data_IF_421569441010
#
_entry.id   IF_421569441010
#
_cell.length_a   1.000
_cell.length_b   1.000
_cell.length_c   1.000
_cell.angle_alpha   90.00
_cell.angle_beta   90.00
_cell.angle_gamma   90.00
#
_symmetry.space_group_name_H-M   'P 1'
#
loop_
_entity.id
_entity.type
_entity.pdbx_description
1 polymer ?
#
# COMPACT_ATOMS: atom_id res chain seq x y z
N UNK A 1 -25.96 31.07 -4.68
CA UNK A 1 -25.63 29.82 -3.82
C UNK A 1 -25.58 29.05 -4.69
N UNK A 2 -24.91 27.87 -4.73
CA UNK A 2 -24.91 26.20 -5.13
C UNK A 2 -26.25 26.03 -4.80
N UNK A 3 -26.96 24.84 -5.32
CA UNK A 3 -28.18 24.11 -5.19
C UNK A 3 -27.45 23.08 -4.51
N UNK A 4 -28.69 22.40 -3.16
CA UNK A 4 -27.86 21.24 -2.95
C UNK A 4 -27.51 20.07 -3.93
N UNK A 5 -28.22 20.03 -4.62
CA UNK A 5 -27.49 18.53 -6.18
C UNK A 5 -26.27 19.44 -6.38
N UNK A 6 -26.16 20.23 -7.29
CA UNK A 6 -24.72 20.55 -7.74
C UNK A 6 -23.54 21.11 -6.81
N UNK A 7 -23.60 20.64 -5.25
CA UNK A 7 -22.48 20.45 -4.23
C UNK A 7 -23.26 18.97 -4.14
N UNK A 8 -23.69 18.26 -4.33
CA UNK A 8 -23.24 16.88 -4.30
C UNK A 8 -22.32 16.40 -5.23
N UNK A 9 -23.34 16.68 -6.84
CA UNK A 9 -22.25 16.33 -7.63
C UNK A 9 -21.29 16.72 -7.84
N UNK A 10 -20.79 18.16 -7.25
CA UNK A 10 -19.46 18.47 -7.34
C UNK A 10 -18.22 17.53 -7.22
N UNK A 11 -19.23 17.06 -5.37
CA UNK A 11 -18.18 16.42 -4.18
C UNK A 11 -17.92 15.40 -5.35
N UNK A 12 -18.51 14.68 -5.57
CA UNK A 12 -18.51 13.42 -6.58
C UNK A 12 -17.35 13.29 -7.45
N UNK A 13 -17.66 14.39 -8.09
CA UNK A 13 -16.93 14.65 -9.26
C UNK A 13 -15.23 14.96 -8.71
N UNK A 14 -15.13 15.45 -6.98
CA UNK A 14 -14.22 15.79 -6.34
C UNK A 14 -13.14 14.57 -5.84
N UNK A 15 -14.40 13.54 -5.21
CA UNK A 15 -14.07 12.51 -4.69
C UNK A 15 -13.29 11.64 -5.43
N UNK A 16 -14.07 11.58 -6.86
CA UNK A 16 -13.42 10.49 -7.57
C UNK A 16 -11.88 10.80 -8.45
N UNK A 17 -11.79 12.26 -8.37
CA UNK A 17 -10.73 12.49 -9.00
C UNK A 17 -9.39 12.63 -8.04
N UNK A 18 -9.84 12.60 -6.60
CA UNK A 18 -8.88 12.39 -5.44
C UNK A 18 -8.34 10.86 -5.23
N UNK A 19 -9.27 10.10 -5.85
CA UNK A 19 -9.05 8.29 -5.60
C UNK A 19 -8.27 8.25 -6.72
N UNK A 20 -8.65 8.46 -8.06
CA UNK A 20 -7.77 8.46 -9.15
C UNK A 20 -6.61 9.24 -8.99
N UNK A 21 -5.91 10.42 -8.52
CA UNK A 21 -4.83 10.91 -8.32
C UNK A 21 -4.08 9.82 -7.33
N UNK A 22 -4.67 9.19 -6.42
CA UNK A 22 -3.98 8.44 -5.06
C UNK A 22 -3.35 7.22 -6.45
N UNK A 23 -4.25 6.09 -6.51
CA UNK A 23 -3.94 5.55 -7.71
C UNK A 23 -2.89 5.52 -8.49
N UNK A 24 -2.76 6.61 -9.20
CA UNK A 24 -1.95 6.96 -10.18
C UNK A 24 -0.61 7.22 -9.70
N UNK A 25 -0.60 7.44 -8.13
CA UNK A 25 0.54 8.27 -7.52
C UNK A 25 1.64 6.54 -7.49
N UNK A 26 0.42 5.60 -6.54
CA UNK A 26 0.47 4.14 -6.19
C UNK A 26 0.99 3.45 -7.25
N UNK A 27 0.80 3.36 -8.40
CA UNK A 27 1.09 2.50 -9.65
C UNK A 27 2.47 3.52 -10.20
N UNK A 28 2.17 4.45 -10.40
CA UNK A 28 4.05 5.39 -10.78
C UNK A 28 4.87 4.87 -9.71
N UNK A 29 4.39 4.73 -8.40
CA UNK A 29 5.83 4.15 -7.45
C UNK A 29 5.49 2.98 -6.65
N UNK A 30 5.44 2.07 -7.45
CA UNK A 30 5.44 0.68 -7.55
C UNK A 30 6.68 0.15 -7.13
N UNK A 31 7.95 0.48 -7.19
CA UNK A 31 9.19 0.13 -6.85
C UNK A 31 9.58 0.97 -5.57
N UNK A 32 9.17 1.77 -4.81
CA UNK A 32 9.56 2.76 -3.68
C UNK A 32 8.70 2.14 -2.65
N UNK A 33 8.76 1.36 -1.43
CA UNK A 33 8.10 0.37 -0.29
C UNK A 33 8.11 1.86 0.35
N UNK A 34 8.69 2.58 0.38
CA UNK A 34 8.42 3.47 1.69
C UNK A 34 7.06 4.30 0.80
N UNK A 35 7.01 4.33 -0.32
CA UNK A 35 5.85 5.39 -0.98
C UNK A 35 4.89 4.46 -0.91
N UNK A 36 4.81 3.43 -1.20
CA UNK A 36 3.81 2.57 -1.32
C UNK A 36 3.21 2.69 0.37
N UNK A 37 4.11 2.02 0.99
CA UNK A 37 3.39 1.74 2.68
C UNK A 37 2.72 3.44 3.02
N UNK A 38 3.29 4.24 2.61
CA UNK A 38 2.74 5.58 2.83
C UNK A 38 1.44 5.84 2.06
N UNK A 39 1.60 5.96 0.69
CA UNK A 39 0.03 5.41 0.15
C UNK A 39 -1.06 5.00 0.43
N UNK A 40 -0.64 3.75 0.70
CA UNK A 40 -1.61 2.68 1.17
C UNK A 40 -2.10 2.77 2.08
N UNK A 41 -1.35 3.31 3.36
CA UNK A 41 -1.90 3.68 4.29
C UNK A 41 -3.38 4.75 4.61
N UNK A 42 -2.75 6.04 3.87
CA UNK A 42 -3.80 6.95 3.64
C UNK A 42 -4.73 6.61 2.51
N UNK A 43 -4.54 6.01 1.56
CA UNK A 43 -5.58 5.30 0.52
C UNK A 43 -6.83 4.63 1.65
N UNK A 44 -6.07 4.28 2.48
CA UNK A 44 -7.06 3.04 3.33
C UNK A 44 -7.95 3.71 4.13
N UNK A 45 -6.89 4.61 4.97
CA UNK A 45 -7.94 5.44 5.70
C UNK A 45 -8.80 6.47 5.29
N UNK A 46 -8.89 7.21 4.17
CA UNK A 46 -9.56 7.60 3.67
C UNK A 46 -10.43 7.09 2.93
N UNK A 47 -10.61 5.45 2.02
CA UNK A 47 -11.70 4.48 2.21
C UNK A 47 -12.14 4.66 3.15
N UNK A 48 -12.09 4.04 3.93
CA UNK A 48 -12.49 4.19 5.43
C UNK A 48 -13.36 5.23 5.92
N UNK A 49 -12.89 6.38 6.01
CA UNK A 49 -13.70 6.99 5.77
C UNK A 49 -15.13 7.90 5.15
N UNK A 50 -14.59 7.57 3.68
CA UNK A 50 -15.47 7.72 2.75
C UNK A 50 -17.20 6.38 3.05
N UNK A 51 -16.59 5.68 3.42
CA UNK A 51 -17.78 3.98 3.75
C UNK A 51 -18.28 4.31 4.71
N UNK A 52 -17.44 5.09 6.16
CA UNK A 52 -18.45 5.39 7.23
C UNK A 52 -19.43 6.65 7.48
N UNK A 53 -18.97 8.04 6.40
CA UNK A 53 -20.20 8.41 6.41
C UNK A 53 -21.11 8.27 5.71
N UNK A 54 -21.81 8.75 6.72
CA UNK A 54 -23.10 8.32 6.32
C UNK A 54 -23.78 8.93 4.84
N UNK A 55 -23.18 10.43 5.27
CA UNK A 55 -23.90 11.47 4.15
C UNK A 55 -22.54 12.13 3.09
N UNK A 56 -21.99 11.12 3.19
CA UNK A 56 -20.63 10.87 1.96
C UNK A 56 -20.67 9.83 1.12
N UNK A 57 -21.12 8.26 1.76
CA UNK A 57 -20.96 7.11 1.23
C UNK A 57 -21.86 7.04 0.01
N UNK A 58 -22.82 7.60 -0.29
CA UNK A 58 -23.87 7.39 -1.46
C UNK A 58 -23.02 8.32 -2.02
N UNK A 59 -22.65 9.19 -2.18
CA UNK A 59 -21.70 9.70 -3.30
C UNK A 59 -20.20 9.75 -3.64
N UNK A 60 -20.24 8.91 -3.26
CA UNK A 60 -18.58 8.29 -3.29
C UNK A 60 -18.35 7.13 -3.52
N UNK A 61 -19.03 5.85 -4.33
CA UNK A 61 -19.25 4.62 -4.65
C UNK A 61 -17.73 4.42 -5.53
N UNK A 62 -17.68 5.01 -6.70
CA UNK A 62 -16.75 5.34 -7.74
C UNK A 62 -15.17 5.04 -6.99
N UNK A 63 -15.13 5.85 -6.00
CA UNK A 63 -14.09 6.81 -4.95
C UNK A 63 -13.04 5.60 -4.17
N UNK A 64 -14.48 4.93 -4.11
CA UNK A 64 -14.50 3.79 -2.72
C UNK A 64 -14.03 2.55 -3.48
N UNK A 65 -14.45 2.53 -5.09
CA UNK A 65 -13.90 1.24 -5.81
C UNK A 65 -12.04 1.48 -6.21
N UNK A 66 -11.88 2.73 -6.20
CA UNK A 66 -10.53 3.17 -7.08
C UNK A 66 -10.15 3.02 -5.60
N UNK A 67 -10.39 3.61 -4.56
CA UNK A 67 -9.21 3.12 -3.14
C UNK A 67 -8.87 2.14 -3.17
N UNK A 68 -10.40 1.08 -3.22
CA UNK A 68 -10.45 -0.10 -2.55
C UNK A 68 -8.94 -1.20 -3.42
N UNK A 69 -9.04 -0.66 -5.17
CA UNK A 69 -8.20 -1.18 -6.14
C UNK A 69 -6.79 -1.07 -5.65
N UNK A 70 -6.58 0.65 -5.37
CA UNK A 70 -5.60 0.84 -5.21
C UNK A 70 -4.08 0.21 -3.96
N UNK A 71 -5.27 0.40 -3.25
CA UNK A 71 -4.94 -0.69 -1.76
C UNK A 71 -4.29 -1.70 -2.06
N UNK A 72 -5.12 -2.44 -2.78
CA UNK A 72 -4.89 -4.13 -3.28
C UNK A 72 -3.51 -4.04 -3.69
N UNK A 73 -3.40 -2.95 -4.93
CA UNK A 73 -2.02 -3.13 -5.55
C UNK A 73 -0.67 -2.69 -4.60
N UNK A 74 -1.38 -1.66 -3.86
CA UNK A 74 0.11 -0.90 -3.28
C UNK A 74 0.24 -2.17 -2.06
N UNK A 75 -0.49 -3.15 -1.49
CA UNK A 75 -0.23 -4.34 -0.99
C UNK A 75 0.46 -5.60 -1.28
N UNK A 76 0.01 -5.97 -3.08
CA UNK A 76 0.96 -6.61 -3.45
C UNK A 76 2.66 -6.67 -3.86
N UNK A 77 2.45 -4.71 -4.06
CA UNK A 77 3.70 -4.83 -4.44
C UNK A 77 4.23 -4.54 -3.17
N UNK A 78 3.92 -4.02 -2.34
CA UNK A 78 4.93 -4.14 -0.94
C UNK A 78 5.61 -5.50 -0.51
N UNK A 79 4.21 -7.00 -0.66
CA UNK A 79 4.64 -8.08 -0.29
C UNK A 79 5.54 -8.36 -1.39
N UNK A 80 5.61 -8.42 -2.65
CA UNK A 80 6.73 -8.62 -3.94
C UNK A 80 7.76 -8.33 -3.36
N UNK A 81 8.25 -7.09 -3.32
CA UNK A 81 9.26 -6.09 -2.62
C UNK A 81 10.18 -6.77 -1.19
N UNK A 82 9.14 -7.05 -0.09
CA UNK A 82 8.96 -7.66 1.05
C UNK A 82 9.99 -8.99 0.80
N UNK A 83 9.42 -9.88 0.06
CA UNK A 83 9.56 -11.31 -0.21
C UNK A 83 11.11 -11.70 -1.21
N UNK A 84 11.47 -10.60 -1.92
CA UNK A 84 12.31 -10.13 -3.26
C UNK A 84 13.53 -9.69 -1.74
N UNK A 85 13.47 -9.04 -1.14
CA UNK A 85 14.17 -8.64 0.10
C UNK A 85 14.59 -9.59 1.12
N UNK A 86 13.69 -9.99 1.24
CA UNK A 86 14.25 -11.57 2.31
C UNK A 86 14.54 -12.74 1.35
N UNK A 87 14.44 -13.04 0.38
CA UNK A 87 15.10 -14.04 -0.62
C UNK A 87 16.63 -13.68 -1.04
N UNK A 88 17.05 -12.70 -0.67
CA UNK A 88 18.14 -12.08 -0.93
C UNK A 88 19.26 -11.77 0.17
N UNK A 89 18.11 -11.87 1.34
CA UNK A 89 19.25 -11.79 2.90
C UNK A 89 19.11 -12.60 3.48
N UNK A 90 17.90 -13.87 3.29
CA UNK A 90 18.38 -15.14 3.85
C UNK A 90 19.42 -16.06 3.90
N UNK A 91 19.93 -16.20 2.85
CA UNK A 91 21.26 -16.60 2.71
C UNK A 91 22.58 -16.36 3.13
N UNK A 92 22.57 -15.23 3.23
CA UNK A 92 23.82 -14.86 3.82
C UNK A 92 23.48 -14.82 5.38
N UNK A 93 22.68 -14.55 6.43
CA UNK A 93 22.05 -14.89 7.34
C UNK A 93 22.39 -16.68 7.66
N UNK A 94 22.39 -17.40 6.63
CA UNK A 94 22.53 -18.71 6.66
C UNK A 94 23.82 -19.07 6.73
N UNK A 95 24.56 -18.55 5.75
CA UNK A 95 26.18 -18.83 5.66
C UNK A 95 27.07 -18.58 6.43
N UNK A 96 26.44 -17.07 7.45
CA UNK A 96 26.68 -16.87 8.76
C UNK A 96 27.44 -17.98 10.00
N UNK A 97 26.19 -19.16 10.10
CA UNK A 97 26.14 -20.24 10.87
C UNK A 97 26.97 -21.05 10.46
N UNK A 98 27.54 -21.39 9.29
CA UNK A 98 28.23 -22.61 8.69
C UNK A 98 29.65 -22.43 9.00
N UNK A 99 30.00 -21.11 8.87
CA UNK A 99 31.65 -20.84 9.36
C UNK A 99 32.13 -20.96 11.30
N UNK A 100 30.54 -20.99 11.66
CA UNK A 100 30.99 -20.53 13.68
C UNK A 100 30.60 -22.56 13.55
N UNK A 101 30.44 -22.95 12.47
CA UNK A 101 30.17 -24.76 13.05
C UNK A 101 32.16 -25.37 12.58
N UNK A 102 32.80 -24.61 11.88
CA UNK A 102 33.79 -25.41 11.46
C UNK A 102 34.84 -25.11 12.61
N UNK A 103 35.10 -24.78 12.75
CA UNK A 103 35.79 -24.38 14.06
C UNK A 103 36.17 -24.70 15.29
N UNK A 104 34.96 -25.61 15.48
CA UNK A 104 35.04 -26.37 17.09
C UNK A 104 35.15 -27.68 16.71
N UNK A 105 35.71 -28.19 15.46
CA UNK A 105 35.72 -29.77 15.45
C UNK A 105 37.38 -29.87 14.86
N UNK A 106 38.06 -29.00 15.00
CA UNK A 106 39.76 -29.17 15.20
C UNK A 106 40.44 -28.92 15.89
N UNK A 107 40.36 -28.74 17.24
CA UNK A 107 40.83 -28.67 18.67
C UNK A 107 40.43 -30.21 19.32
N UNK A 108 40.63 -31.40 19.00
CA UNK A 108 40.79 -32.35 19.91
C UNK A 108 42.52 -33.53 19.53
N UNK A 109 43.20 -33.45 20.13
CA UNK A 109 44.17 -33.93 20.06
C UNK A 109 44.36 -35.59 20.22
#
# INVERSE_FOLDING_TARGET
DLTPTERAHRLTIMLTKVAAMLQTVIVSRHGDPTSLAFWMANASELLHFLKQDRHVCGYSLDAQDILAEAVQVAFRSLVEYMQAELSTAMPLFLEDRDDMNEEEGSSAH
#
